data_IF_474027917868
#
_entry.id   IF_474027917868
#
_cell.length_a   1.000
_cell.length_b   1.000
_cell.length_c   1.000
_cell.angle_alpha   90.00
_cell.angle_beta   90.00
_cell.angle_gamma   90.00
#
_symmetry.space_group_name_H-M   'P 1'
#
loop_
_entity.id
_entity.type
_entity.pdbx_description
1 polymer ?
#
# COMPACT_ATOMS: atom_id res chain seq x y z
N UNK A 1 -13.99 -20.25 22.20
CA UNK A 1 -12.87 -19.34 21.98
C UNK A 1 -12.77 -19.27 20.54
N UNK A 2 -11.98 -19.88 20.00
CA UNK A 2 -11.97 -20.47 18.29
C UNK A 2 -13.03 -21.35 17.68
N UNK A 3 -14.04 -20.86 16.81
CA UNK A 3 -14.64 -21.26 16.32
C UNK A 3 -14.74 -21.60 14.67
N UNK A 4 -14.93 -22.66 13.78
CA UNK A 4 -15.00 -22.93 12.30
C UNK A 4 -16.68 -23.14 12.31
N UNK A 5 -17.33 -22.28 11.00
CA UNK A 5 -18.40 -22.25 10.10
C UNK A 5 -18.34 -23.61 9.74
N UNK A 6 -19.61 -24.98 9.81
CA UNK A 6 -19.08 -26.26 9.66
C UNK A 6 -20.01 -26.17 8.38
N UNK A 7 -19.58 -25.53 7.53
CA UNK A 7 -20.07 -25.52 6.47
C UNK A 7 -19.36 -25.03 5.37
N UNK A 8 -18.92 -25.16 4.00
CA UNK A 8 -18.35 -24.59 2.87
C UNK A 8 -19.56 -23.70 1.80
N UNK A 9 -20.84 -23.75 2.41
CA UNK A 9 -21.51 -23.12 1.57
C UNK A 9 -21.22 -21.41 1.70
N UNK A 10 -21.41 -21.15 0.35
CA UNK A 10 -21.17 -19.53 0.30
C UNK A 10 -21.94 -18.50 1.19
N UNK A 11 -23.70 -19.37 1.30
CA UNK A 11 -24.63 -18.68 2.14
C UNK A 11 -24.41 -18.03 3.25
N UNK A 12 -23.29 -18.82 4.12
CA UNK A 12 -22.66 -18.69 5.34
C UNK A 12 -21.85 -17.34 5.24
N UNK A 13 -21.40 -16.83 4.46
CA UNK A 13 -20.50 -15.88 4.36
C UNK A 13 -21.55 -14.59 4.29
N UNK A 14 -22.89 -14.32 3.52
CA UNK A 14 -24.00 -13.83 3.28
C UNK A 14 -24.24 -13.61 4.76
N UNK A 15 -24.59 -14.96 5.43
CA UNK A 15 -25.25 -14.63 6.91
C UNK A 15 -23.76 -13.78 8.07
N UNK A 16 -22.73 -13.86 7.65
CA UNK A 16 -21.94 -13.44 8.74
C UNK A 16 -22.17 -11.29 8.04
N UNK A 17 -21.75 -11.38 7.11
CA UNK A 17 -22.19 -9.86 6.47
C UNK A 17 -22.94 -8.54 7.48
N UNK A 18 -24.14 -9.95 7.69
CA UNK A 18 -25.29 -8.85 8.40
C UNK A 18 -25.39 -9.79 10.02
N UNK A 19 -24.42 -10.08 10.64
CA UNK A 19 -24.12 -10.38 11.95
C UNK A 19 -24.34 -9.60 12.65
N UNK A 20 -24.86 -8.48 12.75
CA UNK A 20 -24.89 -7.49 13.31
C UNK A 20 -25.13 -7.61 15.30
N UNK A 21 -24.07 -7.12 15.75
CA UNK A 21 -24.15 -7.68 17.95
C UNK A 21 -23.39 -9.56 17.60
N UNK A 22 -23.38 -9.62 16.36
CA UNK A 22 -22.81 -11.33 16.26
C UNK A 22 -21.76 -11.67 16.53
N UNK A 23 -21.07 -10.47 15.44
CA UNK A 23 -19.77 -10.18 14.55
C UNK A 23 -19.52 -8.81 15.03
N UNK A 24 -18.32 -8.18 15.59
CA UNK A 24 -17.59 -7.14 16.35
C UNK A 24 -16.66 -6.98 14.66
N UNK A 25 -16.28 -7.56 14.27
CA UNK A 25 -15.31 -6.90 12.95
C UNK A 25 -15.90 -8.34 11.47
N UNK A 26 -15.05 -8.24 10.98
CA UNK A 26 -14.85 -8.84 9.60
C UNK A 26 -13.25 -8.86 9.06
N UNK A 27 -12.54 -9.33 9.10
CA UNK A 27 -11.49 -10.18 8.10
C UNK A 27 -11.28 -10.06 7.16
N UNK A 28 -11.59 -10.00 5.87
CA UNK A 28 -12.00 -10.95 4.87
C UNK A 28 -10.46 -11.24 4.51
N UNK A 29 -9.83 -12.41 4.02
CA UNK A 29 -8.88 -12.79 2.64
C UNK A 29 -9.39 -14.01 2.16
N UNK A 30 -9.09 -13.41 0.90
CA UNK A 30 -9.29 -13.87 -0.78
C UNK A 30 -9.15 -13.24 -1.29
N UNK A 31 -9.72 -13.60 -2.71
CA UNK A 31 -9.43 -12.86 -3.93
C UNK A 31 -10.10 -11.73 -3.87
N UNK A 32 -9.97 -10.65 -4.86
CA UNK A 32 -10.93 -9.35 -5.21
C UNK A 32 -12.39 -9.63 -4.77
N UNK A 33 -12.75 -10.47 -5.45
CA UNK A 33 -14.30 -10.57 -5.60
C UNK A 33 -14.92 -10.76 -4.09
N UNK A 34 -14.22 -11.22 -3.72
CA UNK A 34 -14.88 -11.98 -2.38
C UNK A 34 -14.44 -10.34 -0.90
N UNK A 35 -13.17 -9.77 -1.37
CA UNK A 35 -12.94 -8.55 -0.77
C UNK A 35 -14.14 -7.28 -1.00
N UNK A 36 -14.17 -7.36 -2.24
CA UNK A 36 -15.30 -6.58 -2.83
C UNK A 36 -16.66 -6.60 -2.26
N UNK A 37 -17.02 -7.55 -2.41
CA UNK A 37 -18.42 -8.38 -1.75
C UNK A 37 -18.54 -8.06 -0.09
N UNK A 38 -17.94 -8.44 0.23
CA UNK A 38 -17.64 -8.06 2.08
C UNK A 38 -17.77 -6.53 2.42
N UNK A 39 -17.02 -5.55 1.40
CA UNK A 39 -16.59 -4.07 1.78
C UNK A 39 -18.39 -3.47 0.96
N UNK A 40 -18.93 -4.29 0.44
CA UNK A 40 -19.94 -3.54 -0.51
C UNK A 40 -21.24 -3.89 0.15
N UNK A 41 -21.39 -5.58 1.29
CA UNK A 41 -22.64 -5.64 1.79
C UNK A 41 -22.44 -5.38 2.99
N UNK A 42 -21.22 -6.01 3.51
CA UNK A 42 -21.08 -6.12 5.02
C UNK A 42 -22.09 -4.64 5.94
N UNK A 43 -22.68 -5.18 7.35
CA UNK A 43 -23.45 -4.24 7.50
C UNK A 43 -22.63 -4.33 9.53
N UNK A 44 -21.41 -4.92 9.25
CA UNK A 44 -20.48 -5.10 10.73
C UNK A 44 -19.38 -4.42 10.05
N UNK A 45 -18.51 -3.97 11.45
CA UNK A 45 -16.97 -3.11 10.49
C UNK A 45 -16.37 -3.98 10.05
N UNK A 46 -15.68 -3.79 8.62
CA UNK A 46 -14.41 -4.56 8.24
C UNK A 46 -13.66 -3.81 8.20
N UNK A 47 -12.08 -5.23 8.42
CA UNK A 47 -10.82 -4.39 8.39
C UNK A 47 -10.26 -4.48 7.09
N UNK A 48 -9.99 -4.44 5.50
CA UNK A 48 -9.58 -4.93 4.50
C UNK A 48 -8.77 -3.62 3.67
N UNK A 49 -8.36 -4.16 2.54
CA UNK A 49 -7.95 -3.30 1.50
C UNK A 49 -8.72 -4.49 0.35
N UNK A 50 -8.61 -3.62 -0.67
CA UNK A 50 -8.93 -4.30 -1.96
C UNK A 50 -8.20 -4.85 -2.88
N UNK A 51 -6.81 -3.75 -2.79
CA UNK A 51 -5.47 -3.74 -3.74
C UNK A 51 -4.68 -3.51 -3.14
N UNK A 52 -3.16 -3.17 -3.57
CA UNK A 52 -2.06 -2.48 -2.85
C UNK A 52 -1.62 -2.02 -4.37
N UNK A 53 -1.89 -0.96 -4.88
CA UNK A 53 -1.67 -0.81 -6.00
C UNK A 53 0.10 0.67 -5.05
N UNK A 54 0.84 0.35 -5.07
CA UNK A 54 1.88 0.76 -4.16
C UNK A 54 2.89 2.19 -4.68
N UNK A 55 2.89 2.90 -4.56
CA UNK A 55 4.19 3.89 -5.37
C UNK A 55 5.24 3.91 -4.50
N UNK A 56 6.50 3.98 -5.55
CA UNK A 56 7.57 4.38 -5.18
C UNK A 56 8.05 5.86 -5.65
N UNK A 57 8.32 6.71 -5.14
CA UNK A 57 8.49 8.13 -5.83
C UNK A 57 10.16 8.10 -5.82
N UNK A 58 10.93 8.60 -6.40
CA UNK A 58 11.95 8.78 -6.90
C UNK A 58 12.20 10.59 -6.90
N UNK A 59 12.28 11.65 -6.04
CA UNK A 59 12.80 13.12 -5.72
C UNK A 59 14.12 13.05 -6.47
N UNK A 60 14.31 14.63 -7.09
CA UNK A 60 14.95 14.93 -7.73
C UNK A 60 16.24 15.14 -6.88
N UNK A 61 16.06 15.34 -5.18
CA UNK A 61 17.20 14.83 -4.12
C UNK A 61 17.11 13.68 -3.63
N UNK A 62 17.14 12.24 -4.69
CA UNK A 62 17.27 11.48 -4.18
C UNK A 62 18.43 10.83 -4.21
N UNK A 63 19.29 10.07 -3.25
CA UNK A 63 20.82 9.18 -3.61
C UNK A 63 20.06 8.30 -4.90
N UNK A 64 21.17 8.03 -5.29
CA UNK A 64 21.06 7.11 -6.91
C UNK A 64 21.25 5.78 -6.53
N UNK A 65 22.19 5.70 -5.32
CA UNK A 65 22.25 4.45 -4.96
C UNK A 65 21.47 3.57 -4.46
N UNK A 66 20.39 4.59 -3.25
CA UNK A 66 19.64 3.68 -2.77
C UNK A 66 18.36 3.70 -3.42
N UNK A 67 18.36 5.01 -4.38
CA UNK A 67 17.27 4.63 -5.17
C UNK A 67 17.11 3.49 -5.96
N UNK A 68 18.14 3.02 -6.54
CA UNK A 68 18.47 1.70 -7.41
C UNK A 68 17.93 0.64 -6.79
N UNK A 69 18.83 0.38 -5.39
CA UNK A 69 18.38 -0.45 -4.33
C UNK A 69 17.06 -0.61 -3.81
N UNK A 70 16.66 0.42 -3.29
CA UNK A 70 15.04 0.29 -3.28
C UNK A 70 14.36 -0.15 -4.09
N UNK A 71 14.56 0.85 -5.65
CA UNK A 71 13.41 0.63 -6.48
C UNK A 71 13.54 -0.96 -6.81
N UNK A 72 14.69 -1.98 -7.01
CA UNK A 72 14.56 -3.53 -7.24
C UNK A 72 13.70 -3.87 -6.27
N UNK A 73 14.48 -3.86 -4.97
CA UNK A 73 13.80 -4.56 -3.59
C UNK A 73 12.21 -4.35 -3.74
N UNK A 74 11.62 -3.31 -3.62
CA UNK A 74 10.45 -2.96 -3.31
C UNK A 74 10.14 -3.66 -4.75
N UNK A 75 9.96 -3.71 -5.76
CA UNK A 75 9.36 -4.94 -6.90
C UNK A 75 9.80 -6.27 -7.00
N UNK A 76 10.99 -6.49 -6.97
CA UNK A 76 11.59 -7.83 -6.90
C UNK A 76 11.77 -9.11 -6.00
N UNK A 77 11.83 -8.41 -4.83
CA UNK A 77 12.13 -9.17 -3.78
C UNK A 77 10.69 -10.23 -2.88
N UNK A 78 9.59 -9.85 -3.63
CA UNK A 78 8.28 -10.62 -3.50
C UNK A 78 7.14 -9.75 -4.45
N UNK A 79 7.15 -10.37 -5.54
CA UNK A 79 6.14 -9.73 -6.16
C UNK A 79 4.73 -9.29 -6.05
N UNK A 80 4.26 -11.17 -5.78
CA UNK A 80 2.50 -11.15 -5.51
C UNK A 80 2.40 -10.67 -4.00
N UNK A 81 2.94 -9.45 -3.06
CA UNK A 81 2.36 -9.22 -2.23
C UNK A 81 1.58 -8.11 -2.31
N UNK A 82 1.05 -7.18 -1.65
CA UNK A 82 0.54 -6.11 -1.58
C UNK A 82 1.22 -4.80 -1.55
N UNK A 83 2.02 -5.60 -0.71
CA UNK A 83 3.36 -4.17 0.12
C UNK A 83 4.16 -4.39 -1.42
N UNK A 84 4.14 -4.88 -2.47
CA UNK A 84 5.09 -4.67 -3.50
C UNK A 84 4.77 -3.14 -4.60
N UNK A 85 5.75 -2.85 -4.67
CA UNK A 85 6.03 -1.63 -5.49
C UNK A 85 5.12 -1.95 -6.70
N UNK A 86 4.02 -1.09 -7.63
CA UNK A 86 3.51 -1.29 -8.84
C UNK A 86 3.56 -0.17 -9.95
N UNK A 87 3.65 0.93 -9.00
CA UNK A 87 4.05 2.31 -10.00
C UNK A 87 5.75 2.58 -9.03
N UNK A 88 6.31 2.90 -10.50
CA UNK A 88 7.71 3.72 -10.16
C UNK A 88 7.10 4.99 -10.58
N UNK A 89 7.73 6.06 -9.65
CA UNK A 89 7.62 7.72 -9.82
C UNK A 89 8.93 8.38 -10.12
N UNK A 90 9.11 9.26 -11.14
CA UNK A 90 11.03 9.51 -11.07
C UNK A 90 10.43 10.90 -11.49
N UNK A 91 11.13 12.39 -10.39
CA UNK A 91 11.34 13.72 -11.01
C UNK A 91 11.80 14.22 -11.98
N UNK A 92 10.90 14.45 -12.75
CA UNK A 92 11.51 15.10 -14.49
C UNK A 92 13.15 15.41 -14.34
N UNK A 93 13.69 16.26 -12.82
CA UNK A 93 15.00 16.78 -12.65
C UNK A 93 16.24 15.71 -12.75
N UNK A 94 15.78 14.63 -12.45
CA UNK A 94 17.11 13.41 -11.64
C UNK A 94 16.28 12.33 -13.27
N UNK A 95 15.09 12.36 -13.82
CA UNK A 95 15.17 11.20 -14.78
C UNK A 95 16.13 10.74 -15.65
N UNK A 96 16.37 11.79 -16.61
CA UNK A 96 17.30 11.63 -17.72
C UNK A 96 18.46 11.23 -17.04
N UNK A 97 19.52 11.46 -15.90
CA UNK A 97 20.47 11.04 -15.39
C UNK A 97 19.95 9.46 -14.41
N UNK A 98 19.40 9.35 -14.10
CA UNK A 98 19.05 7.54 -13.06
C UNK A 98 18.24 6.95 -13.87
N UNK A 99 17.00 7.29 -14.58
CA UNK A 99 15.92 6.31 -14.64
C UNK A 99 16.86 5.19 -15.53
N UNK A 100 17.63 5.39 -16.51
CA UNK A 100 18.24 4.30 -17.23
C UNK A 100 18.86 3.16 -16.26
N UNK A 101 19.68 3.58 -15.38
CA UNK A 101 20.14 2.93 -14.31
C UNK A 101 19.17 2.16 -13.37
N UNK A 102 18.43 2.45 -13.12
CA UNK A 102 17.26 1.93 -12.60
C UNK A 102 16.39 0.81 -12.99
N UNK A 103 16.22 1.35 -14.96
CA UNK A 103 15.10 0.17 -15.14
C UNK A 103 16.46 -0.95 -15.91
N UNK A 104 17.66 -1.01 -16.09
CA UNK A 104 18.88 -1.48 -16.27
C UNK A 104 18.78 -2.92 -15.18
N UNK A 105 18.77 -2.03 -13.73
CA UNK A 105 18.76 -2.60 -12.50
C UNK A 105 17.13 -3.96 -12.64
N UNK A 106 16.29 -3.57 -12.82
CA UNK A 106 14.78 -3.76 -12.72
C UNK A 106 15.04 -5.15 -13.69
N UNK A 107 15.37 -4.22 -15.51
CA UNK A 107 15.35 -5.78 -16.16
C UNK A 107 16.53 -6.71 -16.04
N UNK A 108 17.48 -6.58 -15.50
CA UNK A 108 18.43 -7.33 -15.33
C UNK A 108 17.58 -8.39 -14.24
N UNK A 109 16.84 -7.69 -12.98
CA UNK A 109 16.08 -8.91 -12.28
C UNK A 109 14.69 -9.08 -12.68
N UNK A 110 14.41 -9.13 -13.84
CA UNK A 110 13.73 -10.08 -14.53
C UNK A 110 12.23 -9.16 -14.44
N UNK A 111 12.33 -7.79 -14.66
CA UNK A 111 11.19 -6.92 -14.56
C UNK A 111 10.52 -6.32 -15.65
N UNK A 112 9.48 -6.94 -16.25
CA UNK A 112 8.89 -6.53 -16.72
C UNK A 112 8.92 -4.32 -16.97
N UNK A 113 8.53 -3.70 -17.69
CA UNK A 113 8.69 -1.83 -17.32
C UNK A 113 7.42 -1.78 -18.70
N UNK A 114 6.73 -1.01 -18.13
CA UNK A 114 5.42 0.08 -18.54
C UNK A 114 5.78 1.26 -18.36
N UNK A 115 6.25 2.09 -19.40
CA UNK A 115 6.93 3.63 -19.25
C UNK A 115 5.51 4.43 -19.94
N UNK A 116 4.90 5.40 -19.34
CA UNK A 116 4.72 6.28 -20.00
C UNK A 116 5.61 6.82 -21.43
N UNK A 117 5.13 7.86 -22.42
CA UNK A 117 5.76 8.63 -23.18
C UNK A 117 7.33 9.09 -23.11
N UNK A 118 7.57 9.70 -21.38
CA UNK A 118 8.60 10.00 -21.54
C UNK A 118 9.57 9.25 -21.16
N UNK A 119 8.77 8.29 -20.15
CA UNK A 119 10.04 7.70 -19.74
C UNK A 119 10.33 6.13 -21.14
N UNK A 120 9.41 5.89 -21.82
CA UNK A 120 9.63 5.31 -23.09
C UNK A 120 10.45 6.08 -24.09
N UNK A 121 10.54 7.13 -24.17
CA UNK A 121 11.85 7.60 -24.92
C UNK A 121 13.50 7.90 -24.27
N UNK A 122 13.40 8.10 -22.72
CA UNK A 122 14.51 7.52 -21.90
C UNK A 122 15.22 6.42 -21.96
N UNK A 123 14.03 5.16 -22.13
CA UNK A 123 14.37 3.86 -21.63
C UNK A 123 13.98 3.35 -23.04
N UNK A 124 14.31 3.02 -23.83
CA UNK A 124 13.64 2.38 -25.10
C UNK A 124 13.10 0.85 -24.98
N UNK A 125 13.62 0.36 -24.12
CA UNK A 125 13.31 -0.98 -23.73
C UNK A 125 11.86 -0.98 -22.60
N UNK A 126 11.35 0.00 -22.37
CA UNK A 126 10.11 0.03 -21.99
C UNK A 126 9.12 -0.05 -23.07
N UNK A 127 7.89 -1.16 -22.41
CA UNK A 127 6.89 -1.41 -23.52
C UNK A 127 6.03 -0.07 -22.44
N UNK A 128 4.95 0.75 -24.22
CA UNK A 128 4.09 1.71 -23.50
C UNK A 128 3.12 1.26 -22.55
N UNK A 129 3.21 2.50 -21.20
CA UNK A 129 2.24 1.96 -20.48
C UNK A 129 0.64 2.79 -20.91
N UNK A 130 -0.27 2.27 -20.46
CA UNK A 130 -1.86 2.84 -20.65
C UNK A 130 -2.42 3.37 -19.22
N UNK A 131 -3.58 4.06 -19.72
CA UNK A 131 -3.73 4.83 -18.01
C UNK A 131 -3.97 3.08 -17.12
N UNK A 132 -4.90 2.61 -17.78
CA UNK A 132 -4.98 1.14 -17.37
C UNK A 132 -4.11 0.42 -16.12
N UNK A 133 -3.23 0.97 -16.56
CA UNK A 133 -2.01 0.01 -16.21
C UNK A 133 -1.15 1.08 -14.94
N UNK A 134 -1.96 1.77 -14.62
CA UNK A 134 -1.18 2.98 -13.32
C UNK A 134 -2.41 2.60 -12.45
N UNK A 135 -3.31 2.17 -12.95
CA UNK A 135 -4.53 1.18 -11.93
C UNK A 135 -4.70 -0.11 -11.62
N UNK A 136 -3.41 -1.05 -12.09
CA UNK A 136 -3.28 -2.30 -12.19
C UNK A 136 -2.67 -2.83 -10.61
N UNK A 137 -2.62 -3.33 -9.73
CA UNK A 137 -2.35 -4.29 -9.16
C UNK A 137 -1.75 -5.57 -9.76
N UNK A 138 -0.37 -5.44 -10.08
CA UNK A 138 0.18 -6.95 -11.31
C UNK A 138 0.43 -8.14 -10.03
N UNK A 139 0.93 -8.34 -9.20
CA UNK A 139 1.11 -9.18 -8.55
C UNK A 139 2.16 -10.02 -9.24
N UNK A 140 3.05 -9.76 -10.21
CA UNK A 140 3.56 -10.54 -10.91
C UNK A 140 4.98 -8.94 -11.14
N UNK A 141 6.67 -9.84 -12.09
CA UNK A 141 7.04 -9.04 -12.13
C UNK A 141 7.16 -7.80 -13.09
N UNK A 142 6.23 -7.22 -13.31
CA UNK A 142 5.83 -6.03 -13.81
C UNK A 142 5.98 -4.56 -13.37
N UNK A 143 6.75 -3.37 -13.98
CA UNK A 143 6.62 -2.19 -12.81
C UNK A 143 5.55 -1.63 -13.92
N UNK A 144 4.80 -0.13 -13.21
CA UNK A 144 4.54 0.68 -14.53
C UNK A 144 5.77 1.86 -13.75
N UNK A 145 5.95 3.07 -15.12
CA UNK A 145 6.78 3.65 -14.56
C UNK A 145 6.57 5.06 -15.54
N UNK A 146 6.77 5.89 -14.59
CA UNK A 146 5.91 7.91 -15.06
C UNK A 146 7.35 8.61 -14.54
N UNK A 147 7.17 9.54 -15.43
CA UNK A 147 8.08 10.65 -15.13
C UNK A 147 7.02 11.82 -14.80
N UNK A 148 7.46 12.85 -13.60
CA UNK A 148 6.36 13.66 -12.63
C UNK A 148 7.85 15.10 -12.84
N UNK A 149 6.77 15.93 -12.75
CA UNK A 149 7.41 17.52 -12.45
C UNK A 149 7.71 17.63 -11.67
N UNK A 150 7.36 17.17 -10.34
CA UNK A 150 7.91 17.54 -9.28
C UNK A 150 6.69 16.56 -8.07
N UNK A 151 7.14 16.90 -6.73
CA UNK A 151 6.46 16.30 -5.74
C UNK A 151 4.96 16.36 -5.95
N UNK A 152 4.48 17.60 -6.33
CA UNK A 152 2.47 17.65 -5.79
C UNK A 152 2.50 16.75 -7.29
N UNK A 153 2.75 16.77 -8.64
CA UNK A 153 2.61 16.06 -9.55
C UNK A 153 2.82 14.39 -9.00
N UNK A 154 3.61 14.23 -7.95
CA UNK A 154 3.95 12.71 -7.89
C UNK A 154 2.32 12.18 -6.73
N UNK A 155 2.02 13.31 -5.77
CA UNK A 155 1.00 13.31 -5.01
C UNK A 155 -0.20 13.31 -5.52
N UNK A 156 -0.30 13.86 -6.28
CA UNK A 156 -1.53 14.28 -7.40
C UNK A 156 -2.04 13.05 -8.33
N UNK A 157 -0.91 11.99 -8.84
CA UNK A 157 -0.74 10.79 -9.18
C UNK A 157 -0.81 9.56 -8.36
N UNK A 158 -0.24 9.54 -7.02
CA UNK A 158 -0.71 8.83 -6.27
C UNK A 158 -2.07 8.79 -5.53
N UNK A 159 -2.53 10.29 -5.35
CA UNK A 159 -3.91 10.25 -5.38
C UNK A 159 -4.63 10.01 -6.27
N UNK A 160 -4.69 9.96 -7.23
CA UNK A 160 -5.69 9.53 -8.21
C UNK A 160 -5.49 7.62 -9.02
N UNK A 161 -4.78 7.35 -8.68
CA UNK A 161 -3.99 5.74 -9.20
C UNK A 161 -3.95 4.82 -7.79
N UNK A 162 -3.77 5.46 -6.63
CA UNK A 162 -3.10 4.38 -5.73
C UNK A 162 -4.21 3.85 -5.00
N UNK A 163 -4.19 2.85 -4.44
CA UNK A 163 -4.93 2.37 -3.43
C UNK A 163 -4.89 2.67 -2.14
N UNK A 164 -4.21 3.30 -1.37
CA UNK A 164 -3.89 4.15 -0.26
C UNK A 164 -3.48 3.11 1.03
N UNK A 165 -2.51 2.29 0.56
CA UNK A 165 -1.89 0.91 0.51
C UNK A 165 -0.83 1.67 1.59
N UNK A 166 0.25 1.49 0.45
CA UNK A 166 1.71 1.80 1.02
C UNK A 166 2.40 2.62 0.07
N UNK A 167 2.92 3.99 0.40
CA UNK A 167 3.85 4.43 -1.08
C UNK A 167 5.01 5.11 -0.10
N UNK A 168 5.98 5.40 -1.01
CA UNK A 168 7.68 5.52 -0.90
C UNK A 168 7.87 6.95 -1.14
N UNK A 169 8.48 7.33 -0.59
CA UNK A 169 9.50 8.67 -0.88
C UNK A 169 11.11 8.35 -1.15
N UNK A 170 11.88 8.45 -1.96
CA UNK A 170 12.61 8.78 -1.84
C UNK A 170 13.90 9.92 -2.27
N UNK A 171 14.77 10.28 -0.78
CA UNK A 171 14.79 11.94 -1.49
C UNK A 171 15.94 11.91 0.33
N UNK A 172 17.04 12.96 -0.14
CA UNK A 172 17.81 13.10 0.91
C UNK A 172 17.23 14.53 1.39
N UNK A 173 16.09 15.29 0.74
CA UNK A 173 15.22 16.43 1.58
C UNK A 173 14.41 15.98 2.43
N UNK A 174 15.02 16.27 3.56
CA UNK A 174 14.07 16.70 4.66
C UNK A 174 12.52 17.09 4.60
N UNK A 175 12.50 18.65 3.82
CA UNK A 175 11.62 19.33 3.43
C UNK A 175 10.45 18.59 2.74
N UNK A 176 10.82 17.61 1.36
CA UNK A 176 10.11 17.17 0.62
C UNK A 176 9.56 16.00 1.17
N UNK A 177 10.54 14.98 2.22
CA UNK A 177 10.47 13.84 3.42
C UNK A 177 8.95 13.84 4.13
N UNK A 178 8.59 15.57 4.41
CA UNK A 178 7.47 16.18 5.69
C UNK A 178 6.44 16.35 4.55
N UNK A 179 6.72 17.31 3.53
CA UNK A 179 5.67 17.72 2.62
C UNK A 179 5.09 16.22 1.99
N UNK A 180 5.37 14.96 1.91
CA UNK A 180 5.27 14.00 1.43
C UNK A 180 4.19 13.11 2.55
N UNK A 181 4.73 13.23 3.64
CA UNK A 181 4.25 12.66 5.02
C UNK A 181 2.78 13.32 5.44
N UNK A 182 2.93 14.66 4.99
CA UNK A 182 1.51 15.57 5.02
C UNK A 182 0.55 15.16 3.98
N UNK A 183 0.94 14.88 2.97
CA UNK A 183 0.20 15.38 1.92
C UNK A 183 -0.35 13.56 1.39
N UNK A 184 0.58 12.63 1.42
CA UNK A 184 0.21 11.27 0.84
C UNK A 184 -1.31 10.80 2.23
N UNK A 185 -1.84 10.57 1.60
CA UNK A 185 -2.84 9.96 2.66
C UNK A 185 -3.23 8.37 2.40
N UNK A 186 -2.22 7.76 2.55
CA UNK A 186 -1.93 6.34 2.51
C UNK A 186 -2.06 5.84 4.29
N UNK A 187 -2.38 4.27 4.01
CA UNK A 187 -2.19 3.45 5.74
C UNK A 187 -0.98 3.88 5.75
N UNK A 188 0.20 3.09 5.31
CA UNK A 188 1.78 2.99 5.43
C UNK A 188 2.53 4.33 4.28
N UNK A 189 3.23 5.11 5.01
CA UNK A 189 4.10 6.15 4.50
C UNK A 189 5.66 6.20 4.08
N UNK A 190 6.38 6.01 3.65
CA UNK A 190 7.73 5.58 4.05
C UNK A 190 8.86 6.52 3.65
N UNK A 191 9.60 6.79 4.06
CA UNK A 191 11.32 7.61 3.45
C UNK A 191 12.23 6.72 3.42
N UNK A 192 12.80 6.32 2.19
CA UNK A 192 13.83 6.23 2.05
C UNK A 192 13.84 4.92 2.42
N UNK A 193 12.96 3.86 1.90
CA UNK A 193 12.57 2.31 2.56
C UNK A 193 11.76 1.81 2.09
N UNK A 194 11.95 0.08 1.78
CA UNK A 194 11.28 -0.39 0.68
C UNK A 194 9.61 -0.45 1.01
N UNK A 195 8.70 -0.49 -0.27
CA UNK A 195 7.66 -0.52 0.11
C UNK A 195 7.22 -2.59 1.28
N UNK A 196 8.09 -2.87 0.47
CA UNK A 196 7.71 -4.22 1.45
C UNK A 196 8.32 -4.57 2.92
N UNK A 197 8.59 -2.92 3.40
CA UNK A 197 8.48 -3.15 5.00
C UNK A 197 7.44 -2.79 5.40
N UNK A 198 5.80 -2.81 4.48
CA UNK A 198 4.68 -2.93 5.32
C UNK A 198 4.22 -4.02 5.32
N UNK A 199 4.55 -4.68 6.86
CA UNK A 199 4.50 -5.67 7.44
C UNK A 199 4.12 -5.42 9.19
N UNK A 200 3.37 -5.99 9.41
CA UNK A 200 3.07 -6.26 11.01
C UNK A 200 4.49 -6.76 11.83
N UNK A 201 5.59 -7.30 11.66
CA UNK A 201 6.59 -8.01 11.84
C UNK A 201 7.48 -7.77 12.13
N UNK A 202 7.56 -6.60 10.66
CA UNK A 202 8.80 -5.32 10.50
C UNK A 202 8.27 -4.29 11.29
N UNK A 203 6.98 -3.87 11.51
CA UNK A 203 6.85 -2.98 12.45
C UNK A 203 6.73 -3.28 13.90
N UNK A 204 7.05 -4.42 14.31
CA UNK A 204 7.41 -4.36 15.55
C UNK A 204 6.16 -4.96 16.86
N UNK A 205 5.05 -5.27 15.49
CA UNK A 205 3.50 -5.74 16.15
C UNK A 205 3.39 -7.16 16.25
N UNK A 206 4.40 -8.28 16.29
CA UNK A 206 4.70 -9.66 16.47
C UNK A 206 3.96 -10.47 15.25
N UNK A 207 3.21 -10.27 14.88
CA UNK A 207 2.24 -10.80 13.64
C UNK A 207 0.99 -9.56 12.93
N UNK A 208 0.37 -10.03 11.71
CA UNK A 208 -0.31 -9.20 11.30
C UNK A 208 -1.73 -10.02 10.80
N UNK A 209 -2.82 -9.84 11.06
CA UNK A 209 -3.87 -10.75 10.07
C UNK A 209 -4.05 -10.47 8.56
N UNK A 210 -3.69 -8.64 8.35
CA UNK A 210 -3.41 -8.45 7.25
C UNK A 210 -3.75 -6.79 7.84
N UNK A 211 -3.51 -5.79 6.43
CA UNK A 211 -3.36 -4.56 6.07
C UNK A 211 -4.83 -4.20 5.97
N UNK A 212 -4.97 -2.80 6.74
CA UNK A 212 -6.61 -2.07 6.07
C UNK A 212 -5.66 -0.60 5.50
N UNK A 213 -6.64 -0.52 4.79
CA UNK A 213 -6.77 0.85 4.11
C UNK A 213 -7.29 1.88 4.56
N UNK A 214 -8.65 1.40 5.19
CA UNK A 214 -9.72 2.19 5.58
C UNK A 214 -9.17 3.33 6.23
N UNK A 215 -10.04 4.05 6.80
CA UNK A 215 -9.93 5.53 7.70
C UNK A 215 -10.31 5.15 9.21
N UNK A 216 -11.42 4.27 9.36
CA UNK A 216 -11.71 3.87 10.44
C UNK A 216 -10.75 2.78 11.08
N UNK A 217 -10.36 2.72 12.63
CA UNK A 217 -9.41 2.61 13.29
C UNK A 217 -9.64 1.04 12.85
N UNK A 218 -8.74 -0.41 12.95
CA UNK A 218 -7.55 -0.08 12.60
C UNK A 218 -7.06 0.60 11.16
N UNK A 219 -6.16 0.88 11.55
CA UNK A 219 -5.45 1.36 9.90
C UNK A 219 -4.15 0.98 9.48
N UNK A 220 -3.36 0.37 8.53
CA UNK A 220 -1.88 0.07 8.45
C UNK A 220 -2.12 -1.78 8.61
N UNK A 221 -1.40 -2.26 9.39
CA UNK A 221 -1.86 -3.52 9.77
C UNK A 221 -2.37 -4.13 10.50
N UNK A 222 -3.13 -4.93 11.16
CA UNK A 222 -3.83 -5.05 12.14
C UNK A 222 -3.20 -6.61 13.04
N UNK A 223 -2.55 -5.89 14.53
CA UNK A 223 -2.01 -6.91 14.83
C UNK A 223 -2.90 -7.38 16.24
N UNK A 224 -2.46 -8.10 16.88
CA UNK A 224 -3.58 -8.64 18.21
C UNK A 224 -3.98 -7.10 18.83
N UNK A 225 -3.34 -6.20 19.26
CA UNK A 225 -3.59 -4.59 19.89
C UNK A 225 -4.76 -4.21 18.80
N UNK A 226 -4.86 -4.09 17.64
CA UNK A 226 -5.88 -3.39 16.72
C UNK A 226 -6.94 -4.24 16.79
N UNK A 227 -7.22 -5.58 17.21
CA UNK A 227 -8.30 -6.46 16.96
C UNK A 227 -8.59 -6.34 18.48
N UNK A 228 -8.45 -5.52 19.71
CA UNK A 228 -9.10 -5.76 20.79
C UNK A 228 -9.25 -4.10 21.19
N UNK A 229 -10.52 -4.41 22.34
CA UNK A 229 -11.02 -2.45 22.75
C UNK A 229 -10.85 -2.49 24.24
N UNK A 230 -11.08 -1.38 24.58
CA UNK A 230 -10.79 -1.32 26.49
C UNK A 230 -12.23 -0.84 26.65
N UNK A 231 -12.30 -1.04 28.23
CA UNK A 231 -13.07 -0.20 28.61
C UNK A 231 -13.08 0.66 30.00
N UNK A 232 -13.43 1.58 30.22
CA UNK A 232 -12.93 2.27 31.19
C UNK A 232 -13.74 1.61 32.76
N UNK A 233 -12.80 1.42 33.40
CA UNK A 233 -13.19 0.93 35.22
C UNK A 233 -13.28 2.26 35.91
N UNK A 234 -14.21 2.72 36.63
CA UNK A 234 -14.03 4.11 37.43
C UNK A 234 -14.86 3.58 39.13
N UNK A 235 -13.92 3.28 39.66
CA UNK A 235 -13.81 3.11 40.94
C UNK A 235 -13.97 4.05 41.86
N UNK A 236 -15.06 4.54 42.67
CA UNK A 236 -15.56 6.04 43.05
C UNK A 236 -16.04 5.31 44.46
N UNK A 237 -15.64 6.30 45.45
CA UNK A 237 -15.92 6.84 47.50
C UNK A 237 -17.15 7.88 47.43
N UNK A 238 -18.46 7.57 46.58
CA UNK A 238 -19.31 8.61 46.79
C UNK A 238 -18.90 10.03 46.33
N UNK A 239 -18.19 10.25 45.07
CA UNK A 239 -18.28 11.21 44.02
C UNK A 239 -19.09 11.59 43.05
N UNK A 240 -19.93 12.58 43.43
CA UNK A 240 -20.95 13.05 42.82
C UNK A 240 -20.52 14.53 41.78
N UNK A 241 -21.32 14.02 40.52
CA UNK A 241 -21.67 15.82 39.42
C UNK A 241 -22.13 16.71 39.89
N UNK A 242 -21.46 17.72 39.84
CA UNK A 242 -22.22 19.08 39.92
C UNK A 242 -22.71 19.71 38.53
#
# INVERSE_FOLDING_TARGET
>A
AVQMVPTTDRQAVGAMLGAVGGIDVLIPRGGRSLVERVQTEARVPVFAHLEGICHLYIHADADPDKARQIAVNAKMRRTGICGAAETLLIDAAIAKDLLGAIANDLLAAGCALRGDAAACDLVPAMTPATETDFYTEYLDAILSVAIVDNIESAIAHIAKYGSAHTDAIITESATAAAQFFAEVDSAIVMHNASTQFADGGEFGMGAEIGIATGRLHARGPVGAAQLTSFKYVVRGNGQTRS
#
